data_IF_594180888707
#
_entry.id   IF_594180888707
#
_cell.length_a   1.000
_cell.length_b   1.000
_cell.length_c   1.000
_cell.angle_alpha   90.00
_cell.angle_beta   90.00
_cell.angle_gamma   90.00
#
_symmetry.space_group_name_H-M   'P 1'
#
loop_
_entity.id
_entity.type
_entity.pdbx_description
1 polymer ?
#
# COMPACT_ATOMS: atom_id res chain seq x y z
N UNK A 1 24.51 -7.85 -77.68
CA UNK A 1 24.30 -8.24 -76.53
C UNK A 1 25.09 -9.01 -75.15
N UNK A 2 24.73 -8.33 -74.24
CA UNK A 2 25.06 -8.93 -73.22
C UNK A 2 25.49 -10.24 -72.97
N UNK A 3 26.42 -10.63 -72.68
CA UNK A 3 27.25 -12.72 -72.80
C UNK A 3 25.75 -13.33 -71.71
N UNK A 4 26.07 -14.47 -71.95
CA UNK A 4 24.99 -15.11 -71.32
C UNK A 4 25.12 -15.25 -69.75
N UNK A 5 26.55 -15.46 -69.64
CA UNK A 5 27.61 -15.01 -68.71
C UNK A 5 27.20 -14.07 -67.74
N UNK A 6 26.88 -13.34 -68.06
CA UNK A 6 27.08 -11.46 -67.12
C UNK A 6 25.03 -11.83 -66.84
N UNK A 7 24.48 -12.23 -67.78
CA UNK A 7 22.62 -12.28 -67.39
C UNK A 7 22.39 -12.97 -66.16
N UNK A 8 23.37 -14.52 -66.31
CA UNK A 8 23.50 -15.73 -65.14
C UNK A 8 24.00 -14.75 -63.26
N UNK A 9 25.16 -14.15 -63.73
CA UNK A 9 25.78 -13.38 -62.96
C UNK A 9 25.11 -12.97 -62.34
N UNK A 10 24.12 -11.29 -62.77
CA UNK A 10 23.54 -10.48 -62.46
C UNK A 10 22.48 -10.86 -61.76
N UNK A 11 21.26 -11.93 -62.28
CA UNK A 11 20.40 -13.13 -61.71
C UNK A 11 20.88 -13.24 -60.60
N UNK A 12 21.70 -13.98 -59.95
CA UNK A 12 22.16 -14.74 -59.29
C UNK A 12 22.49 -13.81 -58.05
N UNK A 13 23.12 -12.73 -58.16
CA UNK A 13 23.22 -11.31 -57.50
C UNK A 13 22.04 -10.53 -56.79
N UNK A 14 21.18 -10.54 -57.74
CA UNK A 14 20.36 -10.15 -57.40
C UNK A 14 19.17 -11.04 -56.61
N UNK A 15 19.05 -12.14 -56.89
CA UNK A 15 18.59 -13.16 -55.67
C UNK A 15 18.69 -13.62 -54.76
N UNK A 16 20.29 -13.14 -54.25
CA UNK A 16 21.20 -13.02 -53.09
C UNK A 16 20.57 -11.81 -52.51
N UNK A 17 20.30 -10.86 -53.03
CA UNK A 17 20.22 -9.43 -52.14
C UNK A 17 18.87 -9.51 -51.85
N UNK A 18 17.86 -10.18 -53.16
CA UNK A 18 16.63 -10.26 -52.58
C UNK A 18 16.20 -10.78 -51.45
N UNK A 19 16.69 -12.16 -51.30
CA UNK A 19 16.68 -12.72 -49.95
C UNK A 19 17.09 -12.66 -48.85
N UNK A 20 18.34 -12.01 -49.05
CA UNK A 20 19.07 -11.11 -47.88
C UNK A 20 17.90 -10.35 -47.10
N UNK A 21 17.96 -9.48 -47.99
CA UNK A 21 16.82 -8.17 -47.69
C UNK A 21 15.38 -8.71 -47.19
N UNK A 22 14.79 -9.91 -47.62
CA UNK A 22 13.68 -10.42 -46.94
C UNK A 22 14.10 -11.06 -45.57
N UNK A 23 15.01 -11.75 -45.59
CA UNK A 23 15.66 -12.16 -44.31
C UNK A 23 15.85 -11.35 -43.21
N UNK A 24 16.30 -10.42 -43.63
CA UNK A 24 17.06 -8.85 -43.13
C UNK A 24 15.38 -8.41 -42.53
N UNK A 25 14.32 -8.49 -42.87
CA UNK A 25 13.05 -7.26 -42.60
C UNK A 25 12.53 -8.15 -41.67
N UNK A 26 12.31 -9.93 -41.88
CA UNK A 26 11.12 -10.86 -41.11
C UNK A 26 12.44 -10.87 -39.69
N UNK A 27 14.11 -10.82 -39.71
CA UNK A 27 14.64 -10.98 -38.15
C UNK A 27 14.56 -9.67 -37.57
N UNK A 28 14.54 -8.36 -38.37
CA UNK A 28 13.70 -7.17 -37.24
C UNK A 28 12.61 -7.20 -37.22
N UNK A 29 11.30 -7.88 -38.11
CA UNK A 29 10.35 -7.64 -37.40
C UNK A 29 9.78 -8.74 -35.62
N UNK A 30 10.53 -9.70 -36.17
CA UNK A 30 10.64 -11.12 -35.33
C UNK A 30 11.76 -10.51 -33.96
N UNK A 31 12.76 -9.78 -34.10
CA UNK A 31 13.24 -9.02 -33.22
C UNK A 31 12.34 -8.12 -32.63
N UNK A 32 11.85 -7.25 -33.04
CA UNK A 32 11.38 -6.02 -32.44
C UNK A 32 9.96 -6.40 -31.22
N UNK A 33 9.42 -7.68 -32.27
CA UNK A 33 8.03 -8.24 -31.05
C UNK A 33 8.53 -9.10 -30.24
N UNK A 34 9.72 -10.08 -30.30
CA UNK A 34 9.93 -10.66 -29.11
C UNK A 34 10.87 -9.88 -28.03
N UNK A 35 11.53 -8.53 -28.73
CA UNK A 35 11.83 -7.54 -27.57
C UNK A 35 11.01 -6.42 -26.97
N UNK A 36 9.94 -6.71 -27.20
CA UNK A 36 8.28 -5.89 -26.67
C UNK A 36 7.99 -6.80 -25.53
N UNK A 37 7.72 -7.82 -26.70
CA UNK A 37 7.23 -9.07 -24.95
C UNK A 37 7.80 -9.14 -23.95
N UNK A 38 9.34 -9.16 -24.29
CA UNK A 38 10.19 -9.99 -23.05
C UNK A 38 10.07 -8.29 -22.01
N UNK A 39 10.19 -7.33 -22.79
CA UNK A 39 10.09 -5.88 -21.86
C UNK A 39 9.14 -6.29 -21.44
N UNK A 40 7.63 -6.28 -21.45
CA UNK A 40 6.17 -6.47 -21.02
C UNK A 40 6.35 -7.23 -20.12
N UNK A 41 6.96 -8.76 -20.14
CA UNK A 41 7.29 -9.41 -19.17
C UNK A 41 8.39 -9.25 -17.82
N UNK A 42 8.77 -8.57 -18.14
CA UNK A 42 10.03 -8.19 -17.13
C UNK A 42 9.38 -6.71 -16.37
N UNK A 43 8.68 -6.18 -17.27
CA UNK A 43 7.77 -4.67 -16.01
C UNK A 43 7.00 -5.96 -15.47
N UNK A 44 5.84 -6.64 -15.78
CA UNK A 44 5.12 -7.47 -15.29
C UNK A 44 5.69 -8.49 -13.73
N UNK A 45 6.78 -8.69 -13.84
CA UNK A 45 7.73 -9.43 -12.75
C UNK A 45 8.10 -8.71 -12.00
N UNK A 46 8.44 -7.14 -12.64
CA UNK A 46 9.24 -6.17 -11.19
C UNK A 46 7.71 -5.77 -10.42
N UNK A 47 7.01 -5.28 -11.48
CA UNK A 47 5.90 -5.02 -10.48
C UNK A 47 4.79 -5.71 -9.34
N UNK A 48 4.78 -7.03 -10.13
CA UNK A 48 4.34 -8.33 -9.16
C UNK A 48 5.45 -8.72 -7.81
N UNK A 49 6.56 -8.34 -8.21
CA UNK A 49 7.74 -8.61 -6.92
C UNK A 49 7.47 -7.47 -6.04
N UNK A 50 7.65 -6.16 -6.54
CA UNK A 50 7.01 -5.28 -5.52
C UNK A 50 5.86 -5.29 -5.22
N UNK A 51 4.74 -5.49 -5.72
CA UNK A 51 3.64 -5.49 -5.18
C UNK A 51 3.43 -6.86 -4.05
N UNK A 52 4.50 -8.11 -4.20
CA UNK A 52 4.76 -8.88 -2.97
C UNK A 52 4.82 -8.38 -1.64
N UNK A 53 5.92 -7.69 -1.71
CA UNK A 53 6.57 -7.02 -0.58
C UNK A 53 5.65 -6.13 -0.05
N UNK A 54 5.35 -5.19 -0.37
CA UNK A 54 4.25 -4.26 0.23
C UNK A 54 3.13 -5.47 0.60
N UNK A 55 2.83 -6.17 0.27
CA UNK A 55 1.31 -6.96 0.59
C UNK A 55 1.76 -8.10 1.95
N UNK A 56 3.01 -8.80 1.57
CA UNK A 56 3.84 -9.20 2.53
C UNK A 56 3.83 -8.14 4.23
N UNK A 57 4.06 -6.89 4.08
CA UNK A 57 4.50 -5.83 5.05
C UNK A 57 2.99 -6.13 5.77
N UNK A 58 2.13 -5.34 5.05
CA UNK A 58 0.36 -5.21 4.98
C UNK A 58 -0.32 -6.43 6.00
N UNK A 59 0.69 -7.59 5.60
CA UNK A 59 -0.09 -9.26 6.39
C UNK A 59 0.33 -9.32 7.78
N UNK A 60 2.11 -8.67 7.38
CA UNK A 60 2.49 -8.91 9.27
C UNK A 60 1.88 -8.16 10.37
N UNK A 61 1.52 -7.02 9.76
CA UNK A 61 0.83 -6.09 10.71
C UNK A 61 -0.19 -6.87 10.79
N UNK A 62 -1.50 -6.88 9.84
CA UNK A 62 -2.89 -7.06 10.26
C UNK A 62 -2.20 -8.47 11.11
N UNK A 63 -1.73 -9.56 10.97
CA UNK A 63 -1.76 -10.81 11.45
C UNK A 63 -1.13 -10.62 13.14
N UNK A 64 -0.24 -9.36 13.52
CA UNK A 64 0.31 -9.07 14.70
C UNK A 64 -0.66 -8.17 14.85
N UNK A 65 -1.18 -7.29 14.79
CA UNK A 65 -3.23 -6.58 15.40
C UNK A 65 -3.76 -7.56 15.73
N UNK A 66 -3.81 -8.55 14.78
CA UNK A 66 -5.13 -10.06 15.05
C UNK A 66 -4.81 -10.57 16.49
N UNK A 67 -3.50 -11.13 16.65
CA UNK A 67 -2.97 -12.03 17.19
C UNK A 67 -2.98 -10.70 18.55
N UNK A 68 -2.76 -9.48 18.69
CA UNK A 68 -2.71 -8.83 19.64
C UNK A 68 -4.37 -8.75 20.07
N UNK A 69 -5.28 -8.56 18.98
CA UNK A 69 -6.40 -8.74 19.82
C UNK A 69 -7.17 -10.00 20.28
N UNK A 70 -6.68 -11.04 19.60
CA UNK A 70 -7.24 -12.31 20.31
C UNK A 70 -6.48 -12.56 21.79
N UNK A 71 -5.38 -12.11 21.95
CA UNK A 71 -5.06 -12.19 23.44
C UNK A 71 -6.01 -11.03 24.27
N UNK A 72 -6.36 -10.06 23.93
CA UNK A 72 -6.55 -8.57 24.62
C UNK A 72 -8.09 -9.44 24.49
N UNK A 73 -9.12 -10.16 23.79
CA UNK A 73 -10.46 -10.43 23.74
C UNK A 73 -10.21 -11.54 25.20
N UNK A 74 -9.38 -12.55 24.97
CA UNK A 74 -9.27 -13.93 25.91
C UNK A 74 -9.02 -13.31 26.84
N UNK A 75 -8.06 -11.98 27.67
CA UNK A 75 -7.84 -11.58 28.79
C UNK A 75 -8.85 -11.00 29.09
N UNK A 76 -10.00 -10.36 28.65
CA UNK A 76 -10.87 -9.56 28.96
C UNK A 76 -12.39 -10.18 29.87
N UNK A 77 -11.73 -10.82 31.25
CA UNK A 77 -12.50 -11.33 31.99
C UNK A 77 -14.11 -10.87 31.96
N UNK A 78 -13.98 -9.39 32.11
CA UNK A 78 -14.90 -8.90 32.65
C UNK A 78 -15.37 -7.43 32.39
N UNK A 79 -15.85 -7.35 30.92
CA UNK A 79 -15.83 -6.21 29.98
C UNK A 79 -17.05 -5.10 30.55
N UNK A 80 -17.90 -5.56 31.34
CA UNK A 80 -18.78 -4.43 32.41
C UNK A 80 -17.59 -3.81 33.18
N UNK A 81 -16.83 -4.33 33.29
CA UNK A 81 -15.98 -3.38 34.56
C UNK A 81 -15.06 -2.43 34.05
N UNK A 82 -14.79 -2.13 32.50
CA UNK A 82 -14.47 -1.50 31.47
C UNK A 82 -15.28 0.11 32.25
N UNK A 83 -16.45 -0.04 32.36
CA UNK A 83 -17.36 0.99 32.41
C UNK A 83 -17.26 1.75 33.60
N UNK A 84 -16.89 0.34 34.79
CA UNK A 84 -17.31 0.63 36.27
C UNK A 84 -16.34 0.94 37.52
N UNK A 85 -14.45 0.34 36.43
CA UNK A 85 -13.82 0.11 37.02
C UNK A 85 -12.55 0.42 36.88
N UNK A 86 -12.22 1.64 37.35
CA UNK A 86 -10.73 2.08 36.83
C UNK A 86 -9.03 1.66 37.05
N UNK A 87 -9.51 0.76 38.27
CA UNK A 87 -8.14 -0.35 38.64
C UNK A 87 -8.64 -1.25 37.96
N UNK A 88 -9.67 -1.87 37.51
CA UNK A 88 -10.02 -2.73 36.57
C UNK A 88 -8.99 -2.41 34.81
N UNK A 89 -9.36 -1.35 34.47
CA UNK A 89 -8.94 -1.12 33.44
C UNK A 89 -7.20 -0.48 33.60
N UNK A 90 -7.00 -0.13 34.27
CA UNK A 90 -5.13 0.56 34.82
C UNK A 90 -4.45 -1.25 34.66
N UNK A 91 -5.18 -2.33 35.71
CA UNK A 91 -4.60 -3.52 35.49
C UNK A 91 -4.82 -4.28 34.07
N UNK A 92 -5.45 -4.45 33.89
CA UNK A 92 -5.49 -4.70 32.04
C UNK A 92 -4.64 -4.07 31.01
N UNK A 93 -4.38 -2.98 31.30
CA UNK A 93 -3.69 -2.49 30.73
C UNK A 93 -2.00 -2.42 30.68
N UNK A 94 -1.80 -2.86 32.09
CA UNK A 94 -0.48 -3.21 32.59
C UNK A 94 -0.21 -4.65 32.13
N UNK A 95 -1.53 -5.20 31.82
CA UNK A 95 -1.23 -6.61 31.55
C UNK A 95 -0.86 -6.44 29.93
N UNK A 96 -1.80 -5.92 29.20
CA UNK A 96 -1.39 -5.80 27.83
C UNK A 96 0.16 -4.90 26.98
N UNK A 97 0.69 -4.21 28.19
CA UNK A 97 1.99 -3.41 27.38
C UNK A 97 2.69 -4.32 27.37
N UNK A 98 3.42 -5.50 27.86
CA UNK A 98 4.66 -6.22 27.56
C UNK A 98 4.09 -7.29 26.31
N UNK A 99 2.85 -7.37 25.76
CA UNK A 99 1.75 -8.38 24.89
C UNK A 99 2.16 -7.01 23.58
N UNK A 100 1.82 -6.07 23.76
CA UNK A 100 1.83 -4.97 22.59
C UNK A 100 3.13 -4.93 22.09
N UNK A 101 4.10 -4.60 23.04
CA UNK A 101 5.18 -3.88 23.22
C UNK A 101 6.35 -5.57 22.23
N UNK A 102 5.86 -6.41 22.80
CA UNK A 102 6.31 -7.37 21.86
C UNK A 102 5.65 -7.73 20.80
N UNK A 103 5.04 -7.40 20.58
CA UNK A 103 3.97 -8.12 19.19
C UNK A 103 4.71 -6.72 17.77
N UNK A 104 4.46 -5.38 18.67
CA UNK A 104 4.99 -4.51 18.03
C UNK A 104 6.79 -4.57 17.10
N UNK A 105 7.58 -4.60 18.60
CA UNK A 105 9.00 -4.64 18.15
C UNK A 105 9.12 -5.74 17.22
N UNK A 106 8.58 -6.92 17.27
CA UNK A 106 8.43 -7.86 16.30
C UNK A 106 7.70 -8.08 14.63
N UNK A 107 6.99 -6.51 14.33
CA UNK A 107 6.92 -6.35 13.57
C UNK A 107 6.82 -5.73 12.24
N UNK A 108 7.74 -6.06 11.82
CA UNK A 108 8.33 -5.04 10.46
C UNK A 108 7.31 -4.50 10.09
N UNK A 109 8.23 -3.52 10.13
CA UNK A 109 7.47 -1.70 9.12
C UNK A 109 6.31 -1.47 10.00
N UNK A 110 6.04 -1.58 11.52
CA UNK A 110 5.44 -1.53 12.40
C UNK A 110 6.05 0.52 12.57
N UNK A 111 5.14 0.94 12.71
CA UNK A 111 5.89 2.99 13.44
C UNK A 111 5.22 3.45 14.25
N UNK A 112 3.60 2.83 15.02
CA UNK A 112 3.29 2.70 16.02
C UNK A 112 2.47 1.85 16.08
N UNK A 113 2.32 1.27 17.59
CA UNK A 113 1.29 0.52 18.23
C UNK A 113 0.54 0.98 19.17
N UNK A 114 -1.13 0.18 19.26
CA UNK A 114 -1.62 1.28 20.56
C UNK A 114 -3.07 0.01 20.77
N UNK A 115 -3.28 0.09 21.81
CA UNK A 115 -4.93 -0.28 22.58
C UNK A 115 -4.84 1.17 23.08
N UNK A 116 -6.27 1.56 22.51
CA UNK A 116 -7.25 2.73 23.19
C UNK A 116 -8.69 2.62 23.39
N UNK A 117 -9.00 2.79 24.79
CA UNK A 117 -10.27 2.19 25.26
C UNK A 117 -10.95 3.57 24.74
N UNK A 118 -12.42 3.19 24.94
CA UNK A 118 -13.59 3.84 24.54
C UNK A 118 -14.02 5.22 25.50
N UNK A 119 -13.58 6.46 25.46
CA UNK A 119 -13.94 7.92 25.77
C UNK A 119 -15.21 8.22 26.72
N UNK A 120 -16.28 7.35 25.91
CA UNK A 120 -17.14 7.50 26.81
C UNK A 120 -17.31 7.16 27.95
N UNK A 121 -16.64 5.92 28.33
CA UNK A 121 -16.71 5.14 29.81
C UNK A 121 -15.08 4.89 30.83
N UNK A 122 -14.36 5.63 30.23
CA UNK A 122 -12.61 5.64 30.30
C UNK A 122 -12.21 7.20 30.30
N UNK A 123 -10.98 7.18 31.27
CA UNK A 123 -10.55 8.17 31.30
C UNK A 123 -10.21 9.15 29.29
N UNK A 124 -9.65 10.01 28.56
CA UNK A 124 -9.75 10.26 27.24
C UNK A 124 -7.98 10.13 27.05
N UNK A 125 -7.26 9.46 27.64
CA UNK A 125 -5.83 8.81 27.29
C UNK A 125 -5.83 7.90 27.67
N UNK A 126 -6.35 7.41 28.61
CA UNK A 126 -6.98 5.63 28.46
C UNK A 126 -6.32 4.74 27.45
N UNK A 127 -5.49 3.58 28.04
CA UNK A 127 -4.85 2.42 26.82
C UNK A 127 -3.38 2.68 26.78
N UNK A 128 -2.54 1.95 25.83
CA UNK A 128 -1.47 2.25 25.59
C UNK A 128 -1.46 3.38 23.78
N UNK A 129 -0.27 3.99 24.09
CA UNK A 129 0.32 3.89 22.69
C UNK A 129 1.97 3.99 22.48
N UNK A 130 2.59 3.20 21.50
CA UNK A 130 3.90 3.18 21.63
C UNK A 130 4.68 3.41 20.21
N UNK A 131 5.45 3.89 20.46
CA UNK A 131 5.65 4.63 18.89
C UNK A 131 7.13 4.04 18.91
N UNK A 132 8.06 4.92 17.61
CA UNK A 132 9.45 4.73 17.38
C UNK A 132 9.77 5.36 16.44
N UNK A 133 10.84 6.27 16.32
CA UNK A 133 11.16 7.46 15.61
C UNK A 133 11.60 6.44 13.87
N UNK A 134 11.77 5.13 13.75
CA UNK A 134 11.94 4.66 12.41
C UNK A 134 12.17 3.37 12.63
N UNK A 135 11.90 2.57 11.82
CA UNK A 135 11.97 1.13 11.63
C UNK A 135 12.92 0.16 12.48
N UNK A 136 14.06 0.87 12.74
CA UNK A 136 15.38 0.35 13.61
C UNK A 136 15.43 0.62 14.96
N UNK A 137 14.48 1.44 15.26
CA UNK A 137 14.53 2.26 16.99
C UNK A 137 14.05 1.11 18.03
N UNK A 138 14.04 0.88 19.00
CA UNK A 138 12.75 0.66 20.06
C UNK A 138 11.71 1.42 20.33
N UNK A 139 10.41 0.49 20.16
CA UNK A 139 9.52 1.54 20.60
C UNK A 139 9.91 1.79 22.49
N UNK A 140 8.96 3.05 22.24
CA UNK A 140 8.87 3.86 23.51
C UNK A 140 7.29 3.87 23.43
N UNK A 141 6.84 3.89 24.78
CA UNK A 141 5.96 3.95 25.81
C UNK A 141 5.65 5.46 25.81
N UNK A 142 4.27 6.44 25.07
CA UNK A 142 4.34 7.57 25.31
C UNK A 142 2.98 7.75 25.61
N UNK A 143 2.47 9.00 26.18
CA UNK A 143 1.09 9.61 26.42
C UNK A 143 0.14 9.51 25.74
N UNK A 144 -0.99 8.40 25.49
CA UNK A 144 -1.88 8.42 24.40
C UNK A 144 -2.58 9.69 23.97
N UNK A 145 -3.05 10.31 23.13
CA UNK A 145 -3.98 11.15 22.83
C UNK A 145 -5.09 11.58 23.51
N UNK A 146 -4.85 13.05 24.06
CA UNK A 146 -6.19 13.02 24.68
C UNK A 146 -7.57 13.53 23.88
N UNK A 147 -8.32 12.44 23.78
CA UNK A 147 -9.98 12.34 23.21
C UNK A 147 -10.64 14.00 23.19
N UNK A 148 -10.42 14.25 25.06
CA UNK A 148 -11.35 15.86 25.13
C UNK A 148 -10.74 16.75 23.99
N UNK A 149 -9.73 16.74 23.44
CA UNK A 149 -9.38 17.84 22.89
C UNK A 149 -9.42 18.19 21.90
N UNK A 150 -10.90 16.75 20.95
CA UNK A 150 -10.82 16.83 19.76
C UNK A 150 -12.67 16.74 19.72
N UNK A 151 -13.03 16.61 18.36
CA UNK A 151 -14.88 16.80 18.20
C UNK A 151 -14.45 15.25 17.73
N UNK A 152 -15.12 14.29 17.63
CA UNK A 152 -14.84 12.78 17.54
C UNK A 152 -15.26 13.14 15.58
N UNK A 153 -15.87 14.28 15.25
CA UNK A 153 -15.61 14.51 13.63
C UNK A 153 -14.15 14.93 13.19
N UNK A 154 -13.72 15.08 14.26
CA UNK A 154 -12.15 15.88 13.71
C UNK A 154 -11.27 14.17 13.10
N UNK A 155 -11.26 13.87 11.86
CA UNK A 155 -10.83 12.72 11.23
C UNK A 155 -9.32 13.13 11.14
N UNK A 156 -9.03 14.44 11.29
CA UNK A 156 -7.32 14.51 11.20
C UNK A 156 -6.59 14.05 12.33
N UNK A 157 -7.25 14.37 13.72
CA UNK A 157 -6.54 14.54 14.53
C UNK A 157 -6.99 12.26 15.12
N UNK A 158 -8.12 11.69 15.45
CA UNK A 158 -8.88 11.06 15.73
C UNK A 158 -9.80 10.24 14.92
N UNK A 159 -10.21 10.40 13.45
CA UNK A 159 -10.42 9.35 12.42
C UNK A 159 -9.92 8.12 12.54
N UNK A 160 -8.64 7.78 13.00
CA UNK A 160 -8.28 6.18 13.03
C UNK A 160 -8.86 5.70 14.52
N UNK A 161 -9.40 6.04 15.18
CA UNK A 161 -10.29 5.81 16.36
C UNK A 161 -11.92 5.44 15.61
N UNK A 162 -12.27 6.91 15.61
CA UNK A 162 -13.84 6.72 15.30
C UNK A 162 -14.06 5.86 13.84
N UNK A 163 -13.69 5.95 12.80
CA UNK A 163 -14.12 5.86 11.56
C UNK A 163 -13.94 3.96 12.13
N UNK A 164 -13.03 3.29 12.14
CA UNK A 164 -13.05 1.52 12.46
C UNK A 164 -14.29 1.21 13.41
N UNK A 165 -14.38 2.40 14.98
CA UNK A 165 -15.44 1.82 15.73
C UNK A 165 -16.67 2.28 14.61
N UNK A 166 -17.00 3.18 13.78
CA UNK A 166 -18.52 3.02 13.35
C UNK A 166 -18.54 2.30 12.18
N UNK A 167 -17.58 1.52 11.39
CA UNK A 167 -17.45 0.33 10.34
C UNK A 167 -17.96 -0.97 11.30
N UNK A 168 -17.46 -0.63 12.53
CA UNK A 168 -17.73 -2.35 13.48
C UNK A 168 -17.19 -3.63 13.14
N UNK A 169 -15.64 -3.17 12.67
CA UNK A 169 -14.68 -4.46 11.67
C UNK A 169 -13.46 -3.50 11.56
N UNK A 170 -12.34 -4.94 11.30
CA UNK A 170 -11.18 -4.33 11.15
C UNK A 170 -11.16 -3.50 9.71
N UNK A 171 -10.40 -2.59 9.69
CA UNK A 171 -10.28 -1.65 8.77
C UNK A 171 -8.90 -1.34 8.08
N UNK A 172 -8.22 -0.96 7.21
CA UNK A 172 -7.31 -0.80 6.64
C UNK A 172 -7.75 0.74 6.58
N UNK A 173 -7.08 1.96 7.25
CA UNK A 173 -7.27 3.46 6.84
C UNK A 173 -6.51 3.57 5.59
N UNK A 174 -7.06 4.54 4.71
CA UNK A 174 -6.31 4.82 3.43
C UNK A 174 -5.01 5.79 3.86
N UNK A 175 -3.83 6.30 3.58
CA UNK A 175 -2.41 6.75 3.53
C UNK A 175 -3.43 8.54 3.64
N UNK A 176 -3.04 8.79 5.02
CA UNK A 176 -3.33 10.05 5.84
C UNK A 176 -2.62 10.34 6.93
N UNK A 177 -2.40 11.46 6.55
CA UNK A 177 -1.43 12.60 7.65
C UNK A 177 -1.96 12.56 9.13
N UNK A 178 -0.77 12.09 10.41
CA UNK A 178 -1.65 12.25 11.58
C UNK A 178 -0.82 12.92 12.17
N UNK A 179 -1.66 14.15 12.24
CA UNK A 179 -1.39 15.58 12.86
C UNK A 179 -1.08 15.16 14.09
N UNK A 180 -0.83 14.55 15.61
CA UNK A 180 -0.62 13.87 16.51
C UNK A 180 0.80 13.76 16.30
N UNK A 181 1.67 13.57 15.14
CA UNK A 181 3.08 13.23 15.06
C UNK A 181 3.39 13.54 13.84
N UNK A 182 2.82 14.17 13.21
CA UNK A 182 3.79 14.91 11.82
C UNK A 182 4.03 13.83 10.81
N UNK A 183 3.38 12.61 10.75
CA UNK A 183 3.56 11.46 9.50
C UNK A 183 2.50 10.86 9.11
N UNK A 184 2.67 10.79 7.62
CA UNK A 184 2.00 9.89 6.73
C UNK A 184 2.03 8.22 6.82
N UNK A 185 0.93 8.22 7.31
CA UNK A 185 1.03 6.63 7.27
C UNK A 185 -0.31 5.68 7.17
N UNK A 186 -0.28 4.08 7.08
CA UNK A 186 -1.51 3.67 6.70
C UNK A 186 -1.71 3.07 8.09
N UNK A 187 -2.81 2.82 8.26
CA UNK A 187 -3.05 2.19 9.51
C UNK A 187 -4.04 0.66 9.49
N UNK A 188 -4.19 -0.26 9.88
CA UNK A 188 -4.82 -1.79 10.38
C UNK A 188 -5.15 -1.46 11.71
N UNK A 189 -6.53 -1.56 11.66
CA UNK A 189 -6.99 -0.99 13.43
C UNK A 189 -8.49 -2.37 13.00
N UNK A 190 -8.36 -2.68 14.76
CA UNK A 190 -9.71 -3.42 14.80
C UNK A 190 -10.16 -3.02 16.08
N UNK A 191 -11.81 -3.05 15.99
CA UNK A 191 -12.75 -2.72 17.26
C UNK A 191 -12.75 -4.00 18.27
N UNK A 192 -12.40 -3.43 19.11
CA UNK A 192 -12.61 -4.38 20.19
C UNK A 192 -14.32 -4.32 21.07
N UNK A 193 -14.70 -5.67 20.21
CA UNK A 193 -16.32 -5.41 20.52
C UNK A 193 -16.76 -6.33 21.48
N UNK A 194 -17.81 -6.17 22.44
CA UNK A 194 -18.13 -7.01 23.55
C UNK A 194 -19.63 -6.94 23.77
N UNK A 195 -20.59 -8.21 23.89
CA UNK A 195 -21.93 -7.89 23.61
C UNK A 195 -22.38 -6.28 22.75
N UNK A 196 -22.17 -6.20 21.69
CA UNK A 196 -22.17 -5.68 20.40
C UNK A 196 -21.96 -3.98 20.86
N UNK A 197 -21.13 -3.59 21.74
CA UNK A 197 -20.41 -2.42 22.23
C UNK A 197 -19.37 -2.01 22.15
N UNK A 198 -18.50 -1.02 21.45
CA UNK A 198 -17.50 -1.20 21.35
C UNK A 198 -16.36 -0.63 22.66
N UNK A 199 -15.47 -1.27 23.16
CA UNK A 199 -14.63 -1.31 24.47
C UNK A 199 -13.51 -0.16 23.87
N UNK A 200 -13.05 -0.14 23.04
CA UNK A 200 -12.20 0.54 22.30
C UNK A 200 -11.53 -0.24 21.11
N UNK A 201 -9.88 -0.10 20.50
CA UNK A 201 -9.41 -0.53 19.36
C UNK A 201 -7.93 -0.76 19.49
N UNK A 202 -7.53 -2.07 18.56
CA UNK A 202 -6.10 -2.43 18.91
C UNK A 202 -5.93 -1.55 17.29
N UNK A 203 -4.67 -1.28 17.21
CA UNK A 203 -4.30 -0.89 16.04
C UNK A 203 -2.88 -1.16 15.47
N UNK A 204 -2.24 -1.09 14.27
CA UNK A 204 -0.72 -0.85 14.24
C UNK A 204 -0.64 0.20 13.12
N UNK A 205 0.36 1.16 13.10
CA UNK A 205 0.66 1.98 11.76
C UNK A 205 1.78 1.54 11.30
N UNK A 206 2.17 2.29 10.05
CA UNK A 206 2.78 1.86 8.75
C UNK A 206 3.51 3.07 8.47
N UNK A 207 4.77 3.40 8.65
CA UNK A 207 5.49 4.78 7.76
C UNK A 207 4.89 4.84 6.28
N UNK A 208 4.11 5.18 5.54
CA UNK A 208 3.79 5.18 3.87
C UNK A 208 4.95 5.39 3.34
N UNK A 209 6.08 5.82 4.15
CA UNK A 209 7.58 6.53 3.37
C UNK A 209 8.30 4.96 3.09
N UNK A 210 7.53 3.92 3.63
CA UNK A 210 8.42 2.87 3.62
C UNK A 210 7.97 2.21 1.48
N UNK A 211 6.36 2.66 1.89
CA UNK A 211 5.96 2.34 0.54
C UNK A 211 6.11 2.90 -0.27
N UNK A 212 6.08 4.32 -0.55
CA UNK A 212 6.88 4.94 -1.50
C UNK A 212 8.60 4.98 -1.74
N UNK A 213 9.38 4.44 -0.91
CA UNK A 213 10.50 4.36 -0.99
C UNK A 213 10.86 2.89 -1.52
N UNK A 214 9.98 1.88 -1.47
CA UNK A 214 9.52 0.58 -2.34
C UNK A 214 9.20 1.19 -3.92
N UNK A 215 8.43 1.99 -4.17
CA UNK A 215 7.92 2.40 -5.22
C UNK A 215 8.77 3.01 -6.36
N UNK A 216 9.59 3.99 -5.47
CA UNK A 216 10.87 4.91 -5.98
C UNK A 216 11.50 4.32 -6.25
N UNK A 217 12.46 3.04 -5.98
CA UNK A 217 13.04 1.97 -6.08
C UNK A 217 12.93 1.39 -7.34
N UNK A 218 11.48 0.73 -7.91
CA UNK A 218 11.20 0.60 -8.95
C UNK A 218 11.53 1.29 -10.38
N UNK A 219 12.76 0.59 -11.00
CA UNK A 219 13.70 1.48 -12.14
C UNK A 219 13.04 0.44 -13.30
N UNK A 220 12.26 0.97 -14.36
CA UNK A 220 11.53 0.23 -15.45
C UNK A 220 12.30 0.65 -16.72
N UNK A 221 13.19 0.37 -17.05
CA UNK A 221 13.96 0.66 -18.36
C UNK A 221 14.39 2.12 -18.02
N UNK A 222 14.77 3.19 -18.99
CA UNK A 222 15.28 3.95 -18.76
C UNK A 222 14.20 5.29 -18.06
N UNK A 223 13.29 5.28 -18.35
CA UNK A 223 12.26 6.81 -18.18
C UNK A 223 10.96 5.68 -16.82
N UNK A 224 10.78 4.49 -17.16
CA UNK A 224 9.58 4.21 -16.19
C UNK A 224 9.38 4.15 -14.77
N UNK A 225 8.57 4.31 -14.29
CA UNK A 225 8.70 4.29 -12.80
C UNK A 225 7.03 3.94 -12.14
N UNK A 226 6.69 3.60 -11.14
CA UNK A 226 6.05 3.15 -10.13
C UNK A 226 4.91 3.88 -9.71
N UNK A 227 4.23 4.20 -9.43
CA UNK A 227 2.84 4.88 -8.76
C UNK A 227 2.10 4.07 -8.26
N UNK A 228 1.10 4.87 -6.32
CA UNK A 228 0.15 4.19 -6.36
C UNK A 228 -1.41 4.83 -6.55
N UNK A 229 -2.23 3.81 -6.48
CA UNK A 229 -3.75 4.87 -6.85
C UNK A 229 -4.97 3.52 -6.46
N UNK A 230 -5.69 4.07 -6.06
CA UNK A 230 -7.08 3.67 -5.77
C UNK A 230 -7.58 2.53 -7.23
N UNK A 231 -8.81 2.27 -6.57
CA UNK A 231 -9.70 1.22 -7.93
C UNK A 231 -10.37 2.19 -8.55
N UNK A 232 -10.58 3.71 -7.76
CA UNK A 232 -11.07 4.83 -8.70
C UNK A 232 -10.57 5.40 -9.15
N UNK A 233 -9.20 5.60 -9.57
CA UNK A 233 -7.97 6.31 -9.73
C UNK A 233 -7.50 7.41 -9.07
N UNK A 234 -7.53 7.81 -7.67
CA UNK A 234 -7.49 8.29 -7.03
C UNK A 234 -6.10 8.06 -6.42
N UNK A 235 -4.94 9.56 -6.72
CA UNK A 235 -3.56 9.32 -6.67
C UNK A 235 -3.11 8.79 -5.18
N UNK A 236 -2.69 7.84 -4.75
CA UNK A 236 -1.88 7.59 -3.56
C UNK A 236 -0.67 7.92 -2.90
N UNK A 237 -0.04 7.67 -4.27
CA UNK A 237 1.34 8.54 -4.56
C UNK A 237 1.76 8.08 -5.98
N UNK A 238 2.21 9.29 -6.20
CA UNK A 238 3.07 9.67 -7.88
C UNK A 238 4.07 10.72 -7.70
N UNK A 239 4.98 10.80 -8.64
CA UNK A 239 6.17 11.55 -8.81
C UNK A 239 5.91 12.64 -9.02
N UNK A 240 5.08 13.16 -10.31
CA UNK A 240 4.37 14.43 -10.57
C UNK A 240 2.87 14.91 -10.55
N UNK A 241 2.00 13.84 -9.22
CA UNK A 241 0.90 14.48 -9.26
C UNK A 241 0.57 14.30 -7.24
N UNK A 242 -0.50 15.65 -7.25
CA UNK A 242 -0.68 15.42 -5.66
C UNK A 242 -1.31 14.87 -5.18
N UNK A 243 -1.37 13.91 -4.23
CA UNK A 243 -1.99 12.99 -3.45
C UNK A 243 -3.68 13.41 -3.40
N UNK A 244 -3.94 12.46 -3.25
CA UNK A 244 -5.56 13.34 -3.38
C UNK A 244 -6.46 13.34 -4.93
N UNK A 245 -5.30 13.85 -5.85
CA UNK A 245 -5.66 13.68 -7.13
C UNK A 245 -6.46 12.89 -7.91
N UNK A 246 -7.19 13.22 -9.35
CA UNK A 246 -7.57 11.86 -9.79
C UNK A 246 -6.75 11.82 -11.22
N UNK A 247 -6.16 10.71 -11.00
CA UNK A 247 -5.12 10.04 -12.91
C UNK A 247 -6.10 10.46 -13.79
N UNK A 248 -7.14 10.72 -13.90
CA UNK A 248 -8.05 11.06 -15.39
C UNK A 248 -8.22 12.43 -15.35
N UNK A 249 -8.26 13.65 -14.29
CA UNK A 249 -8.48 14.71 -14.13
C UNK A 249 -7.23 15.46 -14.54
N UNK A 250 -6.25 14.86 -14.07
CA UNK A 250 -4.73 15.33 -14.52
C UNK A 250 -3.86 15.50 -15.64
N UNK A 251 -4.45 14.27 -16.30
CA UNK A 251 -4.27 13.78 -17.91
C UNK A 251 -5.53 12.83 -18.34
N UNK A 252 -6.24 13.57 -19.30
CA UNK A 252 -7.61 12.69 -19.87
C UNK A 252 -7.17 11.35 -19.97
N UNK A 253 -5.56 11.54 -20.87
CA UNK A 253 -5.15 9.94 -21.77
C UNK A 253 -4.70 8.83 -20.25
N UNK A 254 -5.13 9.18 -19.39
CA UNK A 254 -4.72 8.32 -18.11
C UNK A 254 -6.19 7.70 -17.83
N UNK A 255 -7.05 8.05 -18.31
CA UNK A 255 -8.42 7.64 -18.48
C UNK A 255 -8.40 5.81 -18.39
N UNK A 256 -7.85 5.15 -19.79
CA UNK A 256 -7.76 4.07 -19.93
C UNK A 256 -7.16 3.13 -18.98
N UNK A 257 -6.12 3.55 -17.45
CA UNK A 257 -5.74 3.35 -16.59
C UNK A 257 -6.97 3.21 -15.71
N UNK A 258 -7.41 4.42 -15.52
CA UNK A 258 -8.51 4.44 -14.05
C UNK A 258 -9.65 3.37 -15.07
N UNK A 259 -10.04 2.95 -15.77
CA UNK A 259 -10.90 2.07 -16.57
C UNK A 259 -10.42 0.74 -15.99
N UNK A 260 -9.10 0.59 -16.41
CA UNK A 260 -8.65 -0.88 -16.26
C UNK A 260 -8.21 -1.11 -14.00
N UNK A 261 -8.13 -0.17 -13.62
CA UNK A 261 -8.00 -0.07 -12.41
C UNK A 261 -9.43 -0.79 -11.43
N UNK A 262 -10.50 0.18 -12.02
CA UNK A 262 -11.57 -0.29 -11.51
C UNK A 262 -12.56 -1.27 -11.99
N UNK A 263 -11.44 -2.29 -13.10
CA UNK A 263 -12.14 -3.51 -13.42
C UNK A 263 -11.15 -4.96 -12.91
N UNK A 264 -11.89 -5.65 -11.40
CA UNK A 264 -11.27 -6.71 -11.08
C UNK A 264 -10.48 -7.85 -11.70
N UNK A 265 -11.04 -7.84 -12.88
CA UNK A 265 -10.37 -9.15 -13.93
C UNK A 265 -8.77 -8.45 -14.89
N UNK A 266 -8.56 -7.23 -13.74
CA UNK A 266 -7.37 -6.60 -14.38
C UNK A 266 -5.84 -6.59 -13.72
N UNK A 267 -5.98 -7.65 -12.64
CA UNK A 267 -4.70 -8.11 -12.31
C UNK A 267 -3.79 -8.90 -13.46
N UNK A 268 -2.79 -7.83 -13.46
CA UNK A 268 -1.18 -7.87 -14.43
C UNK A 268 -1.79 -7.63 -15.95
N UNK A 269 -2.58 -7.03 -16.14
CA UNK A 269 -3.08 -6.31 -17.43
C UNK A 269 -1.92 -5.12 -17.89
N UNK A 270 -1.36 -5.13 -19.30
CA UNK A 270 -0.62 -4.06 -19.62
C UNK A 270 -1.92 -3.38 -20.87
N UNK A 271 -2.04 -2.28 -19.88
CA UNK A 271 -2.60 -0.96 -20.53
C UNK A 271 -2.01 -0.27 -21.40
N UNK A 272 -1.98 0.27 -22.80
CA UNK A 272 -1.25 1.31 -23.56
C UNK A 272 -2.27 2.49 -23.03
N UNK A 273 -1.35 3.48 -22.76
CA UNK A 273 -2.11 4.80 -22.38
C UNK A 273 -1.37 6.13 -22.96
N UNK A 274 -1.63 7.60 -23.29
CA UNK A 274 -1.41 8.42 -23.86
C UNK A 274 -1.28 9.33 -22.30
N UNK A 275 0.21 10.06 -21.76
CA UNK A 275 0.37 10.76 -20.80
C UNK A 275 1.31 11.86 -21.14
N UNK A 276 1.09 13.56 -20.81
CA UNK A 276 1.68 14.24 -21.09
C UNK A 276 1.99 14.50 -23.62
N UNK A 277 1.08 13.41 -23.90
CA UNK A 277 1.39 13.42 -25.12
C UNK A 277 2.21 12.49 -26.09
N UNK A 278 2.67 11.52 -25.14
CA UNK A 278 3.66 10.35 -25.14
C UNK A 278 2.78 9.12 -25.11
N UNK A 279 2.42 8.18 -25.69
CA UNK A 279 2.52 7.01 -25.78
C UNK A 279 2.80 6.30 -25.13
N UNK A 280 2.25 5.38 -23.90
CA UNK A 280 3.17 4.80 -23.28
C UNK A 280 2.65 2.78 -22.92
#
# INVERSE_FOLDING_TARGET
>A
MKSIKTKIIVTVILCSLVSTFICGAISIVNSVSTSYEDSQQEMQLKCVSQSDELDTMMQNVSQSVEMVYSIAVAKLEHAASFRTSKDYVDTYTKQMLPILMQSAQNTKGALTAYIRYNPEFTEPTSGLFLTRDNSDSEFESVTPTDFSMYDPSDVEHVGWYYIPVQNGKETWMEPYLNSNIGVYMISYVIPIEVDGESIGIIGMDIDFSEFTNTIDSLSIFDSGYGFLANDSGEVMYHKDLEIGSNLADADSGLQAVVDALGNEQTEETAVSYTYQGKVL
#
